data_IF_780214055234
#
_entry.id   IF_780214055234
#
_cell.length_a   1.000
_cell.length_b   1.000
_cell.length_c   1.000
_cell.angle_alpha   90.00
_cell.angle_beta   90.00
_cell.angle_gamma   90.00
#
_symmetry.space_group_name_H-M   'P 1'
#
loop_
_entity.id
_entity.type
_entity.pdbx_description
1 polymer ?
#
# COMPACT_ATOMS: atom_id res chain seq x y z
N UNK A 1 -14.64 8.60 -20.93
CA UNK A 1 -15.67 8.38 -19.86
C UNK A 1 -15.05 7.46 -18.64
N UNK A 2 -15.34 6.05 -19.40
CA UNK A 2 -14.56 5.02 -18.42
C UNK A 2 -13.37 5.22 -17.88
N UNK A 3 -12.49 6.02 -17.86
CA UNK A 3 -11.17 6.59 -17.87
C UNK A 3 -11.50 7.62 -16.31
N UNK A 4 -12.10 8.92 -16.59
CA UNK A 4 -12.10 9.43 -15.56
C UNK A 4 -13.15 9.00 -14.03
N UNK A 5 -14.08 7.93 -14.52
CA UNK A 5 -14.87 7.29 -13.66
C UNK A 5 -14.01 6.36 -12.45
N UNK A 6 -13.03 6.07 -13.14
CA UNK A 6 -11.83 5.08 -11.93
C UNK A 6 -10.61 6.31 -11.77
N UNK A 7 -10.31 7.01 -12.41
CA UNK A 7 -9.39 8.07 -12.29
C UNK A 7 -9.97 9.24 -11.20
N UNK A 8 -11.02 9.24 -10.50
CA UNK A 8 -11.74 10.11 -9.61
C UNK A 8 -12.49 9.10 -8.00
N UNK A 9 -11.88 7.89 -8.15
CA UNK A 9 -12.30 7.01 -7.28
C UNK A 9 -13.80 6.62 -7.32
N UNK A 10 -14.69 7.04 -8.52
CA UNK A 10 -16.31 7.42 -8.00
C UNK A 10 -16.65 5.60 -8.10
N UNK A 11 -15.75 4.49 -8.28
CA UNK A 11 -16.17 3.28 -7.53
C UNK A 11 -15.61 3.49 -6.53
N UNK A 12 -17.00 2.93 -5.28
CA UNK A 12 -16.75 2.90 -3.90
C UNK A 12 -16.72 4.43 -3.42
N UNK A 13 -16.45 5.71 -4.02
CA UNK A 13 -16.41 6.79 -3.60
C UNK A 13 -17.04 7.33 -2.18
N UNK A 14 -16.32 7.68 -1.49
CA UNK A 14 -16.82 8.39 0.08
C UNK A 14 -16.05 9.84 -0.34
N UNK A 15 -17.11 10.75 0.33
CA UNK A 15 -16.86 12.37 0.18
C UNK A 15 -16.93 12.39 1.57
N UNK A 16 -15.95 13.96 1.89
CA UNK A 16 -15.82 14.30 3.28
C UNK A 16 -16.87 14.23 4.18
N UNK A 17 -17.87 14.30 4.12
CA UNK A 17 -19.01 14.51 4.54
C UNK A 17 -19.22 12.72 5.13
N UNK A 18 -19.25 11.64 4.90
CA UNK A 18 -18.95 10.28 5.29
C UNK A 18 -17.84 10.16 5.99
N UNK A 19 -16.54 10.54 5.54
CA UNK A 19 -15.79 10.27 6.48
C UNK A 19 -15.49 10.88 7.68
N UNK A 20 -15.94 12.14 7.65
CA UNK A 20 -16.51 12.75 9.13
C UNK A 20 -17.27 11.91 10.10
N UNK A 21 -17.84 11.58 9.42
CA UNK A 21 -19.50 10.85 9.80
C UNK A 21 -18.74 9.44 11.00
N UNK A 22 -17.64 8.59 9.74
CA UNK A 22 -17.43 7.81 9.94
C UNK A 22 -16.31 7.51 11.79
N UNK A 23 -15.44 9.06 11.11
CA UNK A 23 -14.41 9.14 11.83
C UNK A 23 -14.84 9.55 13.88
N UNK A 24 -16.38 10.29 13.68
CA UNK A 24 -17.12 10.66 14.79
C UNK A 24 -18.11 9.25 15.25
N UNK A 25 -18.31 8.15 14.37
CA UNK A 25 -19.18 7.01 15.45
C UNK A 25 -18.04 6.15 15.67
N UNK A 26 -16.50 6.26 15.68
CA UNK A 26 -15.16 5.31 15.98
C UNK A 26 -15.03 6.17 17.16
N UNK A 27 -14.74 7.33 17.69
CA UNK A 27 -14.22 8.63 18.58
C UNK A 27 -15.31 9.53 18.87
N UNK A 28 -16.17 9.65 19.94
CA UNK A 28 -16.87 11.17 20.13
C UNK A 28 -15.52 12.44 19.97
N UNK A 29 -14.33 12.06 20.42
CA UNK A 29 -13.28 13.52 20.56
C UNK A 29 -11.82 13.18 19.86
N UNK A 30 -12.31 13.11 18.43
CA UNK A 30 -11.53 13.07 17.68
C UNK A 30 -11.10 14.31 17.02
N UNK A 31 -10.28 15.02 16.49
CA UNK A 31 -9.80 16.06 15.90
C UNK A 31 -10.87 16.60 14.37
N UNK A 32 -11.22 17.44 14.31
CA UNK A 32 -12.09 18.09 13.35
C UNK A 32 -11.19 18.39 12.05
N UNK A 33 -10.04 18.29 11.97
CA UNK A 33 -9.25 18.33 10.62
C UNK A 33 -9.15 16.84 10.20
N UNK A 34 -9.45 15.18 11.22
CA UNK A 34 -9.16 14.32 10.61
C UNK A 34 -9.64 13.83 9.48
N UNK A 35 -10.80 13.90 9.17
CA UNK A 35 -11.62 13.66 8.17
C UNK A 35 -10.98 14.48 6.32
N UNK A 36 -10.67 15.86 7.02
CA UNK A 36 -10.00 16.58 6.10
C UNK A 36 -8.60 15.99 5.43
N UNK A 37 -7.57 15.26 6.79
CA UNK A 37 -6.43 15.28 6.67
C UNK A 37 -6.57 13.89 5.66
N UNK A 38 -7.63 12.99 6.19
CA UNK A 38 -7.89 11.78 5.42
C UNK A 38 -8.28 12.10 4.21
N UNK A 39 -8.96 12.84 3.51
CA UNK A 39 -9.53 13.44 2.49
C UNK A 39 -8.31 13.61 1.14
N UNK A 40 -7.50 14.30 2.10
CA UNK A 40 -6.56 15.08 1.02
C UNK A 40 -5.18 14.14 1.08
N UNK A 41 -5.48 12.83 2.24
CA UNK A 41 -4.19 11.92 1.91
C UNK A 41 -4.32 10.64 0.44
N UNK A 42 -5.85 10.41 0.58
CA UNK A 42 -6.31 9.26 -0.58
C UNK A 42 -6.62 10.05 -1.56
N UNK A 43 -7.32 11.00 -1.86
CA UNK A 43 -8.46 11.69 -2.92
C UNK A 43 -6.95 11.93 -3.43
N UNK A 44 -7.45 11.25 -4.88
CA UNK A 44 -7.00 11.21 -6.50
C UNK A 44 -7.51 13.05 -6.87
N UNK A 45 -6.32 13.68 -7.70
CA UNK A 45 -6.85 14.76 -8.53
C UNK A 45 -7.35 15.66 -7.40
N UNK A 46 -7.42 15.91 -6.50
CA UNK A 46 -8.03 16.94 -5.62
C UNK A 46 -9.85 16.80 -5.65
N UNK A 47 -10.26 15.35 -6.22
CA UNK A 47 -11.19 15.08 -6.26
C UNK A 47 -12.44 15.57 -5.44
N UNK A 48 -12.06 15.74 -4.18
CA UNK A 48 -13.07 15.27 -2.74
C UNK A 48 -13.50 14.49 -2.33
N UNK A 49 -12.77 13.13 -2.93
CA UNK A 49 -13.93 11.88 -2.99
C UNK A 49 -12.51 10.99 -2.73
N UNK A 50 -12.61 10.09 -2.20
CA UNK A 50 -11.50 8.48 -2.15
C UNK A 50 -12.59 7.15 -2.29
N UNK A 51 -11.35 6.39 -2.83
CA UNK A 51 -11.79 4.99 -2.70
C UNK A 51 -12.45 4.29 -1.37
N UNK A 52 -13.62 3.72 -0.82
CA UNK A 52 -13.59 3.72 0.88
C UNK A 52 -12.73 2.01 1.02
N UNK A 53 -12.62 1.32 0.17
CA UNK A 53 -12.15 0.19 0.14
C UNK A 53 -10.17 0.18 0.91
N UNK A 54 -9.83 1.53 0.07
CA UNK A 54 -8.39 1.63 0.18
C UNK A 54 -8.39 2.22 1.71
N UNK A 55 -9.58 2.90 2.10
CA UNK A 55 -9.77 3.33 3.74
C UNK A 55 -9.84 2.57 4.79
N UNK A 56 -11.06 1.42 4.62
CA UNK A 56 -10.76 0.10 4.98
C UNK A 56 -9.70 -0.61 4.92
N UNK A 57 -8.75 -1.14 4.05
CA UNK A 57 -8.00 -1.45 4.01
C UNK A 57 -6.59 -0.95 5.22
N UNK A 58 -6.41 0.39 4.47
CA UNK A 58 -5.44 0.77 5.17
C UNK A 58 -6.25 1.17 7.10
N UNK A 59 -6.93 1.54 7.48
CA UNK A 59 -7.90 1.18 8.62
C UNK A 59 -6.74 -0.16 9.36
N UNK A 60 -7.33 -1.51 8.62
CA UNK A 60 -7.18 -2.44 9.20
C UNK A 60 -5.72 -2.75 9.50
N UNK A 61 -4.58 -2.55 8.39
CA UNK A 61 -3.43 -2.25 8.27
C UNK A 61 -2.30 -1.58 9.41
N UNK A 62 -3.26 -0.70 10.06
CA UNK A 62 -2.71 0.22 11.10
C UNK A 62 -3.38 -0.20 12.28
N UNK A 63 -4.25 -0.87 12.90
CA UNK A 63 -5.56 -1.15 13.77
C UNK A 63 -4.57 -2.41 15.03
N UNK A 64 -4.39 -2.31 15.95
CA UNK A 64 -4.14 -2.96 16.61
C UNK A 64 -4.14 -4.27 16.66
N UNK A 65 -3.80 -5.43 16.99
CA UNK A 65 -4.24 -6.64 16.55
C UNK A 65 -3.89 -7.92 18.35
N UNK A 66 -4.91 -8.78 18.18
CA UNK A 66 -4.67 -9.49 19.88
C UNK A 66 -4.03 -10.23 19.85
N UNK A 67 -3.40 -10.96 20.69
CA UNK A 67 -2.50 -11.54 21.38
C UNK A 67 -2.88 -13.19 20.67
N UNK A 68 -4.11 -13.56 20.20
CA UNK A 68 -4.53 -14.63 19.61
C UNK A 68 -3.98 -15.10 17.93
N UNK A 69 -3.04 -15.12 18.30
CA UNK A 69 -2.38 -15.46 16.15
C UNK A 69 -1.43 -15.10 16.07
N UNK A 70 -0.52 -15.16 14.98
CA UNK A 70 0.17 -14.08 13.98
C UNK A 70 -0.33 -12.96 13.57
N UNK A 71 0.17 -11.97 13.98
CA UNK A 71 -0.31 -10.32 13.13
C UNK A 71 -0.76 -10.60 11.95
N UNK A 72 0.42 -11.02 11.17
CA UNK A 72 -0.25 -11.39 9.77
C UNK A 72 -1.26 -12.19 8.92
N UNK A 73 -1.89 -13.34 10.00
CA UNK A 73 -3.07 -13.56 9.88
C UNK A 73 -3.97 -13.02 10.26
N UNK A 74 -4.22 -12.23 11.42
CA UNK A 74 -5.51 -11.84 11.99
C UNK A 74 -5.60 -10.25 10.79
N UNK A 75 -4.78 -9.77 10.42
CA UNK A 75 -5.09 -8.64 9.43
C UNK A 75 -5.34 -9.32 8.33
N UNK A 76 -4.93 -9.92 7.83
CA UNK A 76 -5.33 -11.04 6.16
C UNK A 76 -6.84 -11.63 6.37
N UNK A 77 -6.64 -12.33 7.40
CA UNK A 77 -8.42 -12.22 7.66
C UNK A 77 -9.20 -11.35 7.92
N UNK A 78 -9.23 -10.27 8.70
CA UNK A 78 -9.88 -8.85 8.47
C UNK A 78 -9.86 -8.56 7.08
N UNK A 79 -8.74 -8.61 6.36
CA UNK A 79 -8.67 -7.94 4.67
C UNK A 79 -9.93 -8.72 3.84
N UNK A 80 -10.05 -9.86 4.02
CA UNK A 80 -10.21 -10.83 3.37
C UNK A 80 -11.64 -11.09 3.38
N UNK A 81 -12.41 -10.87 5.09
CA UNK A 81 -13.32 -10.37 5.81
C UNK A 81 -14.70 -8.94 5.37
N UNK A 82 -13.86 -8.17 4.47
CA UNK A 82 -13.77 -7.11 3.95
C UNK A 82 -13.83 -7.18 2.83
N UNK A 83 -13.75 -7.92 1.85
CA UNK A 83 -13.59 -8.20 0.60
C UNK A 83 -14.47 -9.35 -0.01
N UNK A 84 -14.54 -10.34 1.17
CA UNK A 84 -15.67 -11.54 0.63
C UNK A 84 -17.20 -10.70 0.21
N UNK A 85 -17.19 -10.10 -0.50
CA UNK A 85 -18.47 -9.25 -1.45
C UNK A 85 -19.97 -10.24 -1.12
N UNK A 86 -19.38 -11.57 -1.46
CA UNK A 86 -20.56 -12.18 -1.65
C UNK A 86 -21.12 -12.55 -0.09
N UNK A 87 -20.00 -12.75 0.94
CA UNK A 87 -19.89 -13.48 1.95
C UNK A 87 -20.29 -14.73 2.13
N UNK A 88 -19.61 -15.62 1.15
CA UNK A 88 -19.80 -17.12 1.53
C UNK A 88 -18.30 -17.69 1.83
N UNK A 89 -17.33 -17.07 2.69
CA UNK A 89 -16.29 -16.96 3.17
C UNK A 89 -14.90 -17.56 2.27
N UNK A 90 -15.29 -17.60 0.69
CA UNK A 90 -14.16 -17.50 0.02
C UNK A 90 -14.14 -15.91 -0.81
N UNK A 91 -13.03 -16.12 -1.79
CA UNK A 91 -12.97 -15.13 -2.57
C UNK A 91 -12.77 -15.44 -3.87
N UNK A 92 -13.40 -14.75 -4.85
CA UNK A 92 -12.92 -14.65 -6.13
C UNK A 92 -11.68 -14.01 -6.96
N UNK A 93 -11.27 -14.55 -8.12
CA UNK A 93 -9.90 -13.86 -8.92
C UNK A 93 -10.37 -12.24 -8.82
N UNK A 94 -11.49 -11.67 -9.12
CA UNK A 94 -12.29 -10.52 -9.47
C UNK A 94 -11.97 -9.45 -7.50
N UNK A 95 -12.36 -10.13 -6.81
CA UNK A 95 -12.07 -9.96 -5.39
C UNK A 95 -10.71 -9.94 -4.80
N UNK A 96 -10.12 -10.90 -5.18
CA UNK A 96 -8.94 -10.43 -4.92
C UNK A 96 -8.06 -9.71 -5.19
N UNK A 97 -8.35 -9.27 -6.47
CA UNK A 97 -7.70 -8.31 -7.24
C UNK A 97 -8.23 -6.67 -6.53
N UNK A 98 -9.49 -6.53 -6.40
CA UNK A 98 -9.62 -5.53 -5.81
C UNK A 98 -9.08 -5.07 -4.28
N UNK A 99 -8.82 -6.70 -4.06
CA UNK A 99 -8.57 -6.47 -2.25
C UNK A 99 -6.61 -6.12 -2.75
N UNK A 100 -6.13 -6.63 -3.25
CA UNK A 100 -4.88 -5.95 -3.72
C UNK A 100 -4.46 -4.45 -4.11
N UNK A 101 -5.26 -4.01 -5.07
CA UNK A 101 -5.74 -2.74 -5.48
C UNK A 101 -5.79 -2.05 -4.61
N UNK A 102 -6.89 -2.29 -3.66
CA UNK A 102 -7.10 -1.01 -2.56
C UNK A 102 -6.19 -1.40 -1.41
N UNK A 103 -5.77 -2.33 -0.99
CA UNK A 103 -4.44 -2.74 0.12
C UNK A 103 -3.49 -1.70 -0.28
N UNK A 104 -3.04 -2.52 -1.34
CA UNK A 104 -1.90 -1.53 -1.79
C UNK A 104 -2.22 -0.27 -1.74
N UNK A 105 -2.65 0.59 -2.36
CA UNK A 105 -3.06 2.01 -2.68
C UNK A 105 -3.25 2.79 -0.66
N UNK A 106 -3.74 1.97 0.00
CA UNK A 106 -3.67 2.58 0.95
C UNK A 106 -1.98 2.19 1.73
N UNK A 107 -1.18 1.63 1.40
CA UNK A 107 -0.11 1.27 1.91
C UNK A 107 0.74 2.38 0.92
N UNK A 108 0.54 2.61 -0.07
CA UNK A 108 0.96 3.72 -0.65
C UNK A 108 1.15 5.25 -0.36
N UNK A 109 -0.07 5.92 0.13
CA UNK A 109 -0.72 6.42 0.99
C UNK A 109 0.26 6.94 2.06
N UNK A 110 0.12 5.56 2.79
CA UNK A 110 0.82 5.76 4.20
C UNK A 110 2.46 5.66 4.30
N UNK A 111 2.98 5.40 2.65
CA UNK A 111 4.58 5.72 2.58
C UNK A 111 4.96 6.69 1.87
N UNK A 112 3.90 7.69 1.61
CA UNK A 112 4.19 8.70 0.73
C UNK A 112 4.36 8.33 -1.06
N UNK A 113 4.00 7.48 -1.24
CA UNK A 113 4.55 7.12 -2.77
C UNK A 113 4.04 7.23 -3.93
N UNK A 114 3.84 7.98 -4.77
CA UNK A 114 2.88 8.42 -5.80
C UNK A 114 2.38 7.50 -6.85
N UNK A 115 3.45 6.16 -6.69
CA UNK A 115 3.23 5.17 -7.77
C UNK A 115 2.21 4.51 -6.83
N UNK A 116 0.96 3.88 -7.70
CA UNK A 116 -0.42 3.15 -7.73
C UNK A 116 0.19 1.77 -8.24
N UNK A 117 -0.49 0.40 -7.44
CA UNK A 117 -1.25 -0.72 -8.28
C UNK A 117 -1.77 -0.60 -9.90
N UNK A 118 -1.25 -1.50 -10.26
CA UNK A 118 -1.97 -1.44 -11.20
C UNK A 118 -2.87 -3.11 -11.57
N UNK A 119 -4.02 -2.70 -12.12
CA UNK A 119 -5.05 -3.77 -12.45
C UNK A 119 -4.24 -5.18 -12.98
N UNK A 120 -3.84 -5.09 -14.21
CA UNK A 120 -2.85 -5.72 -14.44
C UNK A 120 -1.62 -6.49 -13.31
N UNK A 121 -1.51 -5.63 -13.44
CA UNK A 121 0.06 -6.12 -12.17
C UNK A 121 -0.38 -7.06 -10.69
N UNK A 122 -2.04 -6.43 -10.10
CA UNK A 122 -2.58 -7.57 -9.43
C UNK A 122 -3.66 -8.51 -9.63
N UNK A 123 -3.78 -8.45 -10.98
CA UNK A 123 -4.37 -9.71 -11.26
C UNK A 123 -2.75 -11.01 -11.70
N UNK A 124 -2.21 -9.87 -12.46
CA UNK A 124 -0.85 -11.46 -12.15
C UNK A 124 -0.69 -11.91 -10.77
N UNK A 125 -0.22 -11.40 -10.03
CA UNK A 125 -0.74 -11.54 -8.36
C UNK A 125 -1.29 -12.61 -8.12
N UNK A 126 -2.53 -12.23 -8.36
CA UNK A 126 -3.84 -12.85 -7.70
C UNK A 126 -3.49 -14.79 -8.63
N UNK A 127 -3.29 -14.27 -9.83
CA UNK A 127 -3.35 -16.14 -10.54
C UNK A 127 -2.35 -16.83 -9.87
N UNK A 128 -0.70 -15.98 -9.27
CA UNK A 128 -0.14 -16.53 -9.07
C UNK A 128 -0.40 -16.97 -7.59
N UNK A 129 -1.39 -16.70 -6.65
CA UNK A 129 -1.68 -16.68 -5.17
C UNK A 129 -2.88 -17.97 -5.64
N UNK A 130 -3.35 -18.25 -6.48
CA UNK A 130 -4.00 -18.87 -6.90
C UNK A 130 -3.43 -20.80 -7.25
N UNK A 131 -2.59 -20.37 -8.22
CA UNK A 131 -1.75 -21.36 -8.58
C UNK A 131 -0.96 -22.04 -7.43
N UNK A 132 -0.87 -21.03 -6.22
CA UNK A 132 -0.29 -22.06 -5.46
C UNK A 132 -0.99 -22.93 -4.90
N UNK A 133 -2.37 -23.11 -5.14
CA UNK A 133 -3.54 -23.83 -4.39
C UNK A 133 -3.78 -24.81 -5.45
N UNK A 134 -3.36 -24.64 -6.81
CA UNK A 134 -3.75 -25.20 -7.87
C UNK A 134 -5.32 -25.34 -8.28
N UNK A 135 -5.52 -23.96 -8.15
CA UNK A 135 -6.72 -23.14 -8.45
C UNK A 135 -6.73 -22.30 -9.73
N UNK A 136 -7.71 -22.52 -11.22
CA UNK A 136 -7.89 -21.91 -11.69
C UNK A 136 -8.97 -20.79 -11.70
N UNK A 137 -8.79 -19.95 -12.90
CA UNK A 137 -9.56 -18.12 -12.61
C UNK A 137 -10.89 -18.53 -12.40
N UNK A 138 -11.78 -19.23 -11.86
CA UNK A 138 -12.71 -19.37 -12.16
C UNK A 138 -13.05 -20.24 -11.09
N UNK A 139 -12.17 -20.41 -9.83
CA UNK A 139 -12.25 -20.94 -8.43
C UNK A 139 -12.01 -20.28 -7.58
N UNK A 140 -12.24 -20.26 -6.28
CA UNK A 140 -12.16 -19.39 -5.53
C UNK A 140 -11.22 -19.73 -4.05
N UNK A 141 -10.22 -18.53 -3.52
CA UNK A 141 -9.57 -18.63 -2.41
C UNK A 141 -10.20 -18.58 -1.13
N UNK A 142 -10.13 -19.77 -0.30
CA UNK A 142 -11.12 -19.78 0.94
C UNK A 142 -10.22 -18.75 1.86
N UNK A 143 -10.35 -18.14 2.73
CA UNK A 143 -10.09 -17.45 3.86
C UNK A 143 -8.49 -17.95 4.43
N UNK A 144 -8.89 -19.45 4.85
CA UNK A 144 -7.14 -19.65 5.72
C UNK A 144 -6.45 -19.96 4.23
N UNK A 145 -6.55 -20.37 2.67
CA UNK A 145 -6.08 -19.77 2.08
C UNK A 145 -5.49 -18.51 1.71
N UNK A 146 -6.10 -17.42 1.79
CA UNK A 146 -5.38 -16.19 1.97
C UNK A 146 -4.51 -15.63 2.66
N UNK A 147 -4.97 -15.97 3.93
CA UNK A 147 -4.07 -15.40 4.96
C UNK A 147 -2.54 -17.01 4.81
N UNK A 148 -2.57 -17.92 4.24
CA UNK A 148 -1.47 -18.25 4.29
C UNK A 148 -0.48 -18.18 3.10
N UNK A 149 -1.30 -17.93 1.91
CA UNK A 149 -0.89 -16.90 0.87
C UNK A 149 0.05 -15.16 1.31
N UNK A 150 -0.61 -14.56 2.09
CA UNK A 150 -0.23 -13.36 2.70
C UNK A 150 1.19 -13.62 3.86
N UNK A 151 0.81 -14.84 4.65
CA UNK A 151 2.16 -15.15 5.06
C UNK A 151 3.31 -15.19 4.67
N UNK A 152 3.36 -15.69 3.45
CA UNK A 152 4.10 -16.25 2.35
C UNK A 152 4.99 -15.18 2.31
N UNK A 153 3.79 -14.07 1.19
CA UNK A 153 4.40 -13.02 0.84
C UNK A 153 4.83 -11.61 2.28
N UNK A 154 4.21 -11.31 2.83
CA UNK A 154 4.50 -10.64 4.25
C UNK A 154 5.32 -11.34 5.48
N UNK A 155 6.18 -10.61 6.54
CA UNK A 155 6.54 -11.44 7.65
C UNK A 155 5.67 -10.53 8.50
N UNK A 156 5.95 -10.49 9.71
CA UNK A 156 5.10 -9.89 10.95
C UNK A 156 5.83 -8.41 11.23
N UNK A 157 7.26 -8.68 10.76
CA UNK A 157 7.71 -7.38 11.00
C UNK A 157 7.90 -6.40 9.99
N UNK A 158 7.05 -7.07 8.64
CA UNK A 158 7.01 -6.12 7.49
C UNK A 158 6.46 -4.38 7.42
N UNK A 159 7.23 -3.47 7.37
CA UNK A 159 6.57 -2.38 7.64
C UNK A 159 6.14 -2.17 5.62
N UNK A 160 5.06 -0.81 6.17
CA UNK A 160 4.20 -0.17 4.99
C UNK A 160 5.18 -0.78 3.91
N UNK A 161 6.22 0.10 4.20
CA UNK A 161 7.36 0.29 2.74
C UNK A 161 7.93 -1.52 2.70
N UNK A 162 7.92 -2.17 3.49
CA UNK A 162 8.55 -3.42 3.38
C UNK A 162 7.03 -4.54 2.44
N UNK A 163 6.25 -4.06 2.48
CA UNK A 163 5.07 -4.13 2.21
C UNK A 163 4.69 -4.46 0.39
N UNK A 164 5.50 -3.09 0.08
CA UNK A 164 5.44 -2.39 -0.90
C UNK A 164 6.72 -2.94 -1.69
N UNK A 165 8.08 -3.23 -0.87
CA UNK A 165 8.82 -4.18 -1.41
C UNK A 165 8.28 -5.64 -2.21
N UNK A 166 7.57 -6.21 -1.11
CA UNK A 166 7.10 -7.61 -1.46
C UNK A 166 6.44 -7.57 -2.71
N UNK A 167 5.53 -6.75 -3.42
CA UNK A 167 5.00 -6.78 -4.05
C UNK A 167 5.39 -6.10 -5.23
N UNK A 168 6.74 -6.25 -5.30
CA UNK A 168 7.16 -5.30 -6.45
C UNK A 168 7.22 -3.86 -6.52
N UNK A 169 6.57 -3.45 -6.22
CA UNK A 169 5.36 -1.83 -6.13
C UNK A 169 7.06 -0.88 -5.97
N UNK A 170 8.03 -0.78 -5.77
CA UNK A 170 9.30 -0.21 -5.32
C UNK A 170 10.28 0.23 -6.64
N UNK A 171 10.33 -1.03 -7.27
CA UNK A 171 11.13 -1.15 -8.51
C UNK A 171 11.05 -1.59 -9.93
N UNK A 172 9.60 -1.07 -10.33
CA UNK A 172 9.13 -0.93 -11.70
C UNK A 172 9.18 0.30 -12.54
N UNK A 173 10.09 1.28 -12.09
CA UNK A 173 10.82 2.47 -12.72
C UNK A 173 11.98 1.90 -13.29
N UNK A 174 12.65 1.22 -12.25
CA UNK A 174 14.30 0.31 -12.85
C UNK A 174 13.95 -0.43 -13.91
N UNK A 175 13.07 -1.08 -14.19
CA UNK A 175 12.53 -2.05 -14.92
C UNK A 175 12.01 -1.74 -16.54
N UNK A 176 11.47 -0.03 -16.40
CA UNK A 176 11.06 -0.21 -17.70
C UNK A 176 12.34 0.89 -18.37
N UNK A 177 13.00 1.40 -17.62
CA UNK A 177 14.28 2.27 -17.75
C UNK A 177 15.25 1.03 -18.50
N UNK A 178 15.47 -0.32 -17.99
CA UNK A 178 16.21 -1.40 -18.59
C UNK A 178 15.62 -2.13 -19.97
N UNK A 179 14.56 -2.15 -19.95
CA UNK A 179 14.38 -2.84 -21.16
C UNK A 179 14.37 -1.74 -22.59
N UNK A 180 13.75 -0.38 -21.92
CA UNK A 180 14.48 0.79 -23.14
C UNK A 180 15.55 0.82 -23.66
N UNK A 181 16.88 0.51 -22.92
CA UNK A 181 18.02 0.41 -23.14
C UNK A 181 18.37 -0.55 -24.05
N UNK A 182 17.84 -1.65 -24.35
CA UNK A 182 18.05 -2.40 -25.01
C UNK A 182 17.22 -2.93 -26.35
N UNK A 183 17.29 -2.07 -27.43
CA UNK A 183 17.41 -1.66 -28.69
C UNK A 183 18.34 -1.72 -30.03
N UNK A 184 18.43 -2.82 -30.60
CA UNK A 184 19.69 -2.77 -31.46
C UNK A 184 19.93 -1.45 -32.32
N UNK A 185 20.90 -0.67 -32.05
CA UNK A 185 21.24 0.70 -32.84
C UNK A 185 21.93 0.32 -34.18
N UNK A 186 20.99 0.44 -34.92
CA UNK A 186 21.44 0.66 -36.62
C UNK A 186 21.32 2.08 -36.49
N UNK A 187 22.69 2.78 -37.35
CA UNK A 187 23.15 3.59 -38.43
C UNK A 187 22.00 5.17 -38.11
N UNK A 188 22.83 6.23 -37.69
CA UNK A 188 22.83 7.78 -37.90
C UNK A 188 23.59 8.66 -37.32
N UNK A 189 24.25 9.48 -37.53
CA UNK A 189 25.36 10.14 -37.20
C UNK A 189 25.19 11.59 -35.96
N UNK A 190 25.92 11.64 -35.62
CA UNK A 190 26.37 12.39 -33.99
C UNK A 190 25.23 13.88 -33.64
N UNK A 191 25.05 13.99 -32.91
CA UNK A 191 25.16 15.50 -32.90
C UNK A 191 25.67 15.60 -31.05
N UNK A 192 26.38 16.92 -31.18
CA UNK A 192 27.09 17.63 -30.18
C UNK A 192 26.36 18.01 -28.24
N UNK A 193 27.26 17.83 -27.76
CA UNK A 193 26.55 17.81 -26.36
C UNK A 193 26.37 19.06 -25.83
N UNK A 194 25.98 18.88 -24.51
CA UNK A 194 26.12 19.72 -22.97
C UNK A 194 26.34 19.32 -22.00
N UNK A 195 27.02 18.95 -21.15
CA UNK A 195 27.35 18.60 -20.16
C UNK A 195 26.11 19.41 -18.75
N UNK A 196 25.49 18.28 -18.17
CA UNK A 196 25.06 18.41 -16.54
C UNK A 196 25.38 17.50 -15.36
N UNK A 197 27.01 17.64 -15.06
CA UNK A 197 27.30 16.80 -14.47
C UNK A 197 26.53 16.99 -12.53
N UNK A 198 25.55 15.94 -12.63
CA UNK A 198 25.30 16.07 -10.94
C UNK A 198 26.32 14.64 -10.51
N UNK A 199 26.81 15.44 -9.37
CA UNK A 199 27.84 14.19 -8.46
C UNK A 199 26.76 13.83 -7.39
N UNK A 200 27.07 12.78 -7.24
CA UNK A 200 26.95 11.45 -5.95
C UNK A 200 27.03 12.39 -4.67
N UNK A 201 26.11 12.30 -3.58
CA UNK A 201 26.27 12.68 -2.43
C UNK A 201 26.80 11.69 -1.52
N UNK A 202 27.98 12.38 -0.96
CA UNK A 202 29.05 11.64 0.08
C UNK A 202 27.94 10.95 1.05
N UNK A 203 28.48 9.32 0.79
CA UNK A 203 27.50 8.70 1.84
C UNK A 203 28.12 8.98 3.47
N UNK A 204 29.51 9.03 3.80
CA UNK A 204 29.89 10.28 5.09
C UNK A 204 28.80 10.96 5.64
N UNK A 205 28.19 12.34 4.80
CA UNK A 205 27.51 13.53 5.45
C UNK A 205 26.57 12.47 5.95
N UNK A 206 26.05 11.67 5.49
CA UNK A 206 24.74 11.49 6.11
C UNK A 206 24.81 10.29 6.96
N UNK A 207 26.02 9.67 6.90
CA UNK A 207 26.04 9.06 8.03
C UNK A 207 26.92 10.09 9.73
N UNK A 208 26.97 11.41 9.18
CA UNK A 208 27.68 11.99 10.45
C UNK A 208 26.49 13.10 10.72
N UNK A 209 25.18 13.12 9.96
CA UNK A 209 23.89 13.61 10.37
C UNK A 209 22.99 12.74 11.16
N UNK A 210 22.98 11.39 11.16
CA UNK A 210 22.42 10.38 11.48
C UNK A 210 22.59 9.86 13.09
N UNK A 211 24.26 10.66 13.55
CA UNK A 211 24.50 10.61 14.64
C UNK A 211 24.25 11.28 15.92
N UNK A 212 23.82 12.63 15.47
CA UNK A 212 23.42 14.19 15.96
C UNK A 212 21.86 13.96 16.81
N UNK A 213 21.44 13.34 16.78
CA UNK A 213 19.93 12.63 16.71
C UNK A 213 19.95 11.60 17.86
N UNK A 214 20.49 11.51 18.97
CA UNK A 214 20.13 10.39 20.13
C UNK A 214 19.58 11.40 21.30
N UNK A 215 18.55 10.72 21.82
CA UNK A 215 17.43 11.63 22.38
C UNK A 215 18.37 11.30 24.24
N UNK A 216 18.69 12.52 24.58
CA UNK A 216 18.66 12.91 26.44
C UNK A 216 17.88 11.86 27.65
N UNK A 217 18.57 11.04 28.37
CA UNK A 217 18.25 9.93 29.10
C UNK A 217 17.59 11.07 30.33
N UNK A 218 16.30 10.88 30.47
CA UNK A 218 15.23 11.20 31.35
C UNK A 218 16.16 11.00 32.84
N UNK A 219 15.89 11.57 33.75
CA UNK A 219 16.64 11.26 35.37
C UNK A 219 15.52 10.25 36.02
N UNK A 220 16.27 9.32 36.63
CA UNK A 220 15.70 8.66 37.09
C UNK A 220 15.24 9.23 38.58
N UNK A 221 13.67 8.95 39.46
CA UNK A 221 13.21 9.43 40.72
C UNK A 221 13.78 8.93 41.82
N UNK A 222 14.01 9.99 42.76
CA UNK A 222 14.92 9.56 43.77
C UNK A 222 13.83 8.83 45.06
N UNK A 223 14.18 7.84 45.63
CA UNK A 223 13.57 7.44 46.93
C UNK A 223 13.57 8.50 47.86
N UNK A 224 12.23 8.49 48.09
CA UNK A 224 12.07 8.97 49.62
C UNK A 224 11.85 8.03 50.68
N UNK A 225 12.67 8.03 51.77
CA UNK A 225 12.63 7.35 52.83
C UNK A 225 11.59 7.89 54.27
#
# INVERSE_FOLDING_TARGET
MQNEYKEKDYDFGIDHSVIQQLCKAVRKNIPSSLGQDILKSFSKSNSGIINALSLIGGVILVSQHSDNGTVVSQKSEAIFDAFDFEGEGDISLDEMTICLLSVLRAVSVMTGRESEPTDQGMEELCLEAFGQFQLDAQDYIQKGQFAKWAASKVDATTSATGILKTFELLDKEARTRRNSRMTPRNGGAPYDGVDAKSQPVDAAEVQRLMSQTAPSRLPTPVAQG
#
